data_IF_977260349600
#
_entry.id   IF_977260349600
#
_cell.length_a   1.000
_cell.length_b   1.000
_cell.length_c   1.000
_cell.angle_alpha   90.00
_cell.angle_beta   90.00
_cell.angle_gamma   90.00
#
_symmetry.space_group_name_H-M   'P 1'
#
loop_
_entity.id
_entity.type
_entity.pdbx_description
1 polymer ?
#
# COMPACT_ATOMS: atom_id res chain seq x y z
N UNK A 1 -48.95 25.77 -39.71
CA UNK A 1 -47.42 25.13 -39.47
C UNK A 1 -46.60 25.27 -38.51
N UNK A 2 -47.30 26.15 -36.95
CA UNK A 2 -45.96 26.23 -36.22
C UNK A 2 -46.46 25.69 -35.25
N UNK A 3 -47.54 24.34 -35.27
CA UNK A 3 -47.65 23.42 -34.14
C UNK A 3 -46.62 22.39 -34.25
N UNK A 4 -46.04 22.01 -35.31
CA UNK A 4 -45.38 20.97 -35.69
C UNK A 4 -44.23 21.16 -35.83
N UNK A 5 -43.53 22.71 -34.87
CA UNK A 5 -42.49 22.89 -35.10
C UNK A 5 -41.92 22.90 -33.42
N UNK A 6 -43.40 22.67 -32.54
CA UNK A 6 -43.07 23.47 -31.51
C UNK A 6 -43.25 21.30 -31.13
N UNK A 7 -43.93 20.48 -31.13
CA UNK A 7 -43.48 19.36 -31.02
C UNK A 7 -42.15 18.94 -31.24
N UNK A 8 -41.79 18.94 -32.33
CA UNK A 8 -40.29 18.70 -32.91
C UNK A 8 -39.39 19.44 -31.82
N UNK A 9 -39.20 20.78 -31.46
CA UNK A 9 -38.32 21.19 -30.24
C UNK A 9 -38.28 20.54 -28.91
N UNK A 10 -39.91 19.81 -28.20
CA UNK A 10 -40.04 19.50 -27.23
C UNK A 10 -39.54 17.38 -27.21
N UNK A 11 -39.67 17.02 -28.23
CA UNK A 11 -39.10 15.64 -28.50
C UNK A 11 -37.80 15.69 -28.70
N UNK A 12 -37.13 16.76 -29.56
CA UNK A 12 -35.44 16.30 -29.54
C UNK A 12 -34.56 16.88 -28.30
N UNK A 13 -35.81 18.17 -27.22
CA UNK A 13 -35.19 18.24 -25.71
C UNK A 13 -35.24 17.06 -25.09
N UNK A 14 -36.60 16.14 -24.73
CA UNK A 14 -36.47 14.94 -24.40
C UNK A 14 -35.01 14.00 -24.54
N UNK A 15 -34.96 13.91 -26.11
CA UNK A 15 -34.09 12.75 -26.04
C UNK A 15 -32.68 13.26 -25.98
N UNK A 16 -31.92 14.79 -25.59
CA UNK A 16 -31.13 14.98 -25.24
C UNK A 16 -31.18 14.78 -23.98
N UNK A 17 -32.19 15.01 -22.65
CA UNK A 17 -32.17 15.02 -21.49
C UNK A 17 -31.97 13.06 -21.08
N UNK A 18 -32.62 12.68 -21.93
CA UNK A 18 -32.63 10.95 -21.71
C UNK A 18 -31.51 10.42 -21.91
N UNK A 19 -30.40 11.11 -22.79
CA UNK A 19 -29.17 11.08 -23.26
C UNK A 19 -28.57 11.06 -22.18
N UNK A 20 -28.61 12.02 -21.06
CA UNK A 20 -27.57 12.42 -19.73
C UNK A 20 -27.66 11.71 -18.72
N UNK A 21 -29.02 11.10 -19.06
CA UNK A 21 -29.22 10.67 -17.41
C UNK A 21 -28.56 9.07 -17.44
N UNK A 22 -28.45 8.09 -19.02
CA UNK A 22 -28.05 7.28 -19.29
C UNK A 22 -26.22 7.39 -18.60
N UNK A 23 -25.64 8.47 -19.38
CA UNK A 23 -24.95 8.78 -19.30
C UNK A 23 -24.26 8.84 -18.32
N UNK A 24 -24.53 9.51 -16.67
CA UNK A 24 -25.15 9.74 -15.53
C UNK A 24 -24.89 8.75 -15.00
N UNK A 25 -26.07 7.37 -15.68
CA UNK A 25 -26.33 6.37 -14.41
C UNK A 25 -24.35 5.06 -15.04
N UNK A 26 -24.15 5.36 -16.33
CA UNK A 26 -22.91 4.74 -16.95
C UNK A 26 -22.04 4.99 -15.51
N UNK A 27 -22.05 6.41 -15.64
CA UNK A 27 -20.38 7.05 -14.96
C UNK A 27 -20.60 6.51 -13.67
N UNK A 28 -21.79 6.83 -12.94
CA UNK A 28 -22.20 5.86 -11.68
C UNK A 28 -21.54 4.30 -11.52
N UNK A 29 -21.96 3.73 -12.30
CA UNK A 29 -21.68 2.73 -12.87
C UNK A 29 -19.94 2.33 -12.81
N UNK A 30 -19.52 2.92 -13.77
CA UNK A 30 -18.08 3.13 -13.54
C UNK A 30 -17.44 3.34 -12.23
N UNK A 31 -17.95 4.36 -11.75
CA UNK A 31 -17.41 5.33 -10.31
C UNK A 31 -17.39 3.82 -9.25
N UNK A 32 -18.83 2.90 -9.36
CA UNK A 32 -19.03 2.01 -8.00
C UNK A 32 -18.19 1.02 -8.12
N UNK A 33 -17.64 0.42 -9.73
CA UNK A 33 -16.99 -0.98 -9.62
C UNK A 33 -15.38 -0.39 -9.66
N UNK A 34 -15.18 0.92 -9.67
CA UNK A 34 -13.63 1.17 -9.45
C UNK A 34 -13.29 1.39 -8.02
N UNK A 35 -14.57 1.94 -7.14
CA UNK A 35 -14.36 2.37 -5.83
C UNK A 35 -14.47 0.97 -4.94
N UNK A 36 -15.23 -0.33 -5.51
CA UNK A 36 -15.08 -1.57 -4.91
C UNK A 36 -13.26 -1.87 -4.82
N UNK A 37 -13.30 -2.36 -6.34
CA UNK A 37 -11.86 -2.59 -6.58
C UNK A 37 -10.68 -1.84 -5.97
N UNK A 38 -10.98 -0.47 -5.74
CA UNK A 38 -10.02 -0.13 -5.31
C UNK A 38 -10.12 -0.13 -3.96
N UNK A 39 -10.78 -0.04 -3.28
CA UNK A 39 -11.18 -0.75 -1.60
C UNK A 39 -10.71 -1.98 -1.24
N UNK A 40 -11.30 -2.78 -2.36
CA UNK A 40 -10.21 -4.48 -1.64
C UNK A 40 -8.73 -4.44 -1.79
N UNK A 41 -8.09 -3.36 -3.16
CA UNK A 41 -6.90 -3.72 -2.75
C UNK A 41 -5.85 -2.58 -1.81
N UNK A 42 -7.04 -1.55 -1.59
CA UNK A 42 -6.38 -0.57 0.03
C UNK A 42 -6.02 -1.40 1.25
N UNK A 43 -7.20 -2.71 1.32
CA UNK A 43 -7.99 -3.16 2.66
C UNK A 43 -6.46 -4.12 2.33
N UNK A 44 -6.57 -5.28 1.76
CA UNK A 44 -5.05 -6.05 1.19
C UNK A 44 -3.62 -5.31 1.76
N UNK A 45 -3.89 -4.58 0.83
CA UNK A 45 -2.32 -3.47 0.91
C UNK A 45 -2.59 -3.46 2.57
N UNK A 46 -3.46 -2.68 3.15
CA UNK A 46 -3.40 -2.45 4.59
C UNK A 46 -3.13 -3.41 5.64
N UNK A 47 -3.83 -4.22 5.11
CA UNK A 47 -3.16 -6.00 6.07
C UNK A 47 -2.02 -5.90 5.63
N UNK A 48 -1.42 -6.26 4.54
CA UNK A 48 -0.30 -6.73 4.64
C UNK A 48 0.73 -5.71 5.11
N UNK A 49 0.92 -4.43 4.94
CA UNK A 49 1.61 -2.99 5.99
C UNK A 49 1.25 -3.49 7.56
N UNK A 50 0.29 -4.07 8.25
CA UNK A 50 0.07 -4.32 9.41
C UNK A 50 0.44 -5.68 9.64
N UNK A 51 1.04 -6.52 8.75
CA UNK A 51 2.06 -7.58 8.98
C UNK A 51 3.10 -7.27 9.23
N UNK A 52 3.45 -6.64 7.84
CA UNK A 52 4.68 -6.40 8.08
C UNK A 52 5.68 -5.35 9.12
N UNK A 53 4.47 -4.80 9.85
CA UNK A 53 4.77 -3.88 10.93
C UNK A 53 4.95 -4.50 12.02
N UNK A 54 4.13 -5.59 12.20
CA UNK A 54 4.17 -6.60 13.92
C UNK A 54 5.54 -7.19 13.65
N UNK A 55 5.91 -7.99 12.29
CA UNK A 55 7.00 -8.91 11.91
C UNK A 55 8.59 -8.23 12.12
N UNK A 56 8.29 -6.87 11.75
CA UNK A 56 9.38 -5.76 12.14
C UNK A 56 9.73 -5.68 13.85
N UNK A 57 8.10 -4.96 14.26
CA UNK A 57 8.66 -4.94 16.18
C UNK A 57 8.94 -6.71 16.42
N UNK A 58 8.32 -7.15 16.30
CA UNK A 58 9.10 -8.84 17.20
C UNK A 58 10.39 -8.94 16.47
N UNK A 59 10.74 -8.64 15.10
CA UNK A 59 12.23 -9.01 15.39
C UNK A 59 13.19 -7.97 15.78
N UNK A 60 12.41 -6.37 16.21
CA UNK A 60 13.40 -5.53 16.45
C UNK A 60 13.60 -5.60 18.05
N UNK A 61 12.13 -6.12 18.91
CA UNK A 61 12.08 -6.53 20.69
C UNK A 61 12.84 -7.78 20.38
N UNK A 62 12.84 -9.09 19.76
CA UNK A 62 13.91 -9.72 20.02
C UNK A 62 15.41 -9.61 19.91
N UNK A 63 15.88 -8.45 19.18
CA UNK A 63 16.83 -8.26 18.86
C UNK A 63 17.88 -6.96 20.13
N UNK A 64 16.62 -6.68 20.82
CA UNK A 64 16.87 -5.55 21.54
C UNK A 64 17.20 -6.76 23.22
N UNK A 65 16.78 -7.97 23.29
CA UNK A 65 15.89 -8.88 24.38
C UNK A 65 17.58 -9.40 24.56
N UNK A 66 18.37 -9.88 22.83
CA UNK A 66 19.67 -10.52 22.67
C UNK A 66 20.69 -9.26 23.17
N UNK A 67 20.49 -8.14 23.06
CA UNK A 67 21.52 -7.06 23.27
C UNK A 67 21.86 -7.05 24.82
N UNK A 68 20.12 -6.81 25.29
CA UNK A 68 20.50 -6.80 26.96
C UNK A 68 20.73 -7.98 27.77
N UNK A 69 20.61 -9.50 27.03
CA UNK A 69 20.98 -10.40 27.63
C UNK A 69 22.54 -10.86 28.14
N UNK A 70 22.97 -10.09 26.34
CA UNK A 70 24.48 -10.25 25.89
C UNK A 70 25.13 -8.59 26.87
N UNK A 71 24.75 -8.07 27.97
CA UNK A 71 24.54 -7.25 28.68
C UNK A 71 25.60 -5.72 27.79
N UNK A 72 25.21 -5.54 26.75
CA UNK A 72 25.17 -4.33 25.55
C UNK A 72 27.15 -4.34 24.96
N UNK A 73 27.57 -6.06 25.25
CA UNK A 73 28.66 -6.54 24.12
C UNK A 73 29.03 -6.11 23.06
N UNK A 74 30.07 -5.94 22.95
CA UNK A 74 30.17 -5.94 21.53
C UNK A 74 29.90 -7.02 20.46
N UNK A 75 29.19 -7.12 19.88
CA UNK A 75 27.98 -8.04 18.61
C UNK A 75 27.40 -7.73 17.65
N UNK A 76 27.66 -8.24 16.70
CA UNK A 76 26.69 -7.98 15.41
C UNK A 76 26.71 -9.54 14.94
N UNK A 77 24.76 -9.53 14.96
CA UNK A 77 24.16 -10.56 14.44
C UNK A 77 23.04 -9.89 13.31
N UNK A 78 22.50 -10.92 12.58
CA UNK A 78 20.89 -10.62 11.87
C UNK A 78 19.93 -11.24 13.07
N UNK A 79 18.95 -11.26 12.83
CA UNK A 79 17.27 -11.59 12.97
C UNK A 79 16.79 -11.85 11.87
N UNK A 80 16.03 -12.75 12.11
CA UNK A 80 14.80 -12.76 10.97
C UNK A 80 13.92 -11.65 10.59
N UNK A 81 13.52 -10.76 9.95
CA UNK A 81 11.95 -10.13 10.33
C UNK A 81 10.91 -10.63 9.46
N UNK A 82 11.06 -11.51 7.82
CA UNK A 82 10.51 -12.43 7.47
C UNK A 82 11.24 -13.34 6.02
N UNK A 83 10.79 -13.77 5.26
CA UNK A 83 11.25 -14.74 4.53
C UNK A 83 12.35 -14.00 3.33
N UNK A 84 11.97 -13.03 2.95
CA UNK A 84 12.92 -11.39 2.10
C UNK A 84 13.55 -10.63 2.99
N UNK A 85 13.60 -11.04 4.77
CA UNK A 85 13.91 -9.27 4.79
C UNK A 85 14.50 -9.61 6.72
N UNK A 86 15.65 -9.26 6.71
CA UNK A 86 16.40 -9.14 8.17
C UNK A 86 17.11 -8.10 8.74
N UNK A 87 17.15 -8.62 9.85
CA UNK A 87 17.44 -6.82 10.87
C UNK A 87 18.91 -7.39 11.10
N UNK A 88 19.93 -6.60 10.69
CA UNK A 88 21.37 -6.18 10.73
C UNK A 88 21.48 -5.42 12.42
N UNK A 89 22.03 -5.86 13.26
CA UNK A 89 22.68 -5.52 14.23
C UNK A 89 24.24 -5.22 15.02
N UNK A 90 24.30 -4.17 15.06
CA UNK A 90 25.97 -4.25 15.16
C UNK A 90 25.65 -3.25 16.50
N UNK A 91 26.16 -3.46 17.76
CA UNK A 91 26.76 -3.01 18.98
C UNK A 91 28.36 -2.84 19.48
N UNK A 92 28.73 -1.53 19.64
CA UNK A 92 29.89 -1.07 19.94
C UNK A 92 29.88 0.15 21.30
N UNK A 93 30.66 -0.95 22.09
CA UNK A 93 31.20 0.19 23.56
C UNK A 93 29.79 0.66 23.92
N UNK A 94 28.55 -0.45 23.94
CA UNK A 94 27.74 -0.33 24.69
C UNK A 94 26.74 0.62 23.90
N UNK A 95 26.71 0.78 22.72
CA UNK A 95 25.55 1.58 21.65
C UNK A 95 25.57 1.18 20.88
N UNK A 96 24.45 0.89 20.29
CA UNK A 96 23.86 0.61 18.85
C UNK A 96 24.18 0.99 17.72
N UNK A 97 25.25 0.82 16.95
CA UNK A 97 26.13 1.56 15.97
C UNK A 97 25.15 0.88 14.71
N UNK A 98 24.79 0.13 14.35
CA UNK A 98 23.99 -0.45 13.37
C UNK A 98 22.61 -1.47 13.60
N UNK A 99 21.54 -0.55 12.82
CA UNK A 99 20.14 -1.11 13.30
C UNK A 99 19.89 -0.78 11.85
N UNK A 100 19.86 -1.74 10.92
CA UNK A 100 19.62 -1.65 9.21
C UNK A 100 18.48 -2.81 8.95
N UNK A 101 17.73 -2.68 8.11
CA UNK A 101 16.83 -3.47 7.79
C UNK A 101 17.11 -3.72 6.32
N UNK A 102 17.86 -5.48 5.57
CA UNK A 102 18.41 -5.94 4.57
C UNK A 102 17.30 -6.78 3.97
N UNK A 103 17.10 -6.36 2.73
CA UNK A 103 16.70 -7.29 1.81
C UNK A 103 17.11 -8.40 1.33
N UNK A 104 16.30 -9.36 1.36
CA UNK A 104 17.71 -10.79 1.35
C UNK A 104 17.32 -11.58 0.16
N UNK A 105 15.60 -11.00 -0.43
CA UNK A 105 15.51 -11.74 -1.78
C UNK A 105 16.19 -11.06 -2.79
N UNK A 106 16.34 -12.23 -3.75
CA UNK A 106 16.71 -11.72 -5.58
C UNK A 106 15.35 -10.55 -5.76
N UNK A 107 15.61 -9.29 -6.53
CA UNK A 107 14.82 -8.48 -6.74
C UNK A 107 13.76 -9.46 -8.10
N UNK A 108 12.84 -9.24 -7.55
CA UNK A 108 11.99 -9.46 -8.39
C UNK A 108 10.78 -8.55 -9.01
N UNK A 109 10.98 -8.35 -10.32
CA UNK A 109 10.30 -7.21 -10.81
C UNK A 109 8.67 -6.79 -10.17
N UNK A 110 8.04 -7.85 -9.88
CA UNK A 110 6.69 -8.03 -8.91
C UNK A 110 6.51 -8.37 -7.70
N UNK A 111 7.86 -7.37 -6.86
CA UNK A 111 8.10 -7.23 -5.48
C UNK A 111 7.52 -6.44 -5.18
N UNK A 112 6.06 -6.06 -4.61
CA UNK A 112 5.19 -5.21 -4.20
C UNK A 112 5.67 -4.62 -2.58
N UNK A 113 6.96 -5.08 -2.59
CA UNK A 113 7.51 -4.18 -1.27
C UNK A 113 7.97 -2.68 -1.80
N UNK A 114 6.88 -1.80 -1.49
CA UNK A 114 7.55 -0.59 -1.56
C UNK A 114 9.18 0.47 -1.16
N UNK A 115 9.38 0.36 -2.24
CA UNK A 115 11.16 1.11 -2.28
C UNK A 115 10.65 2.40 -1.86
N UNK A 116 10.72 2.70 -0.43
CA UNK A 116 10.89 4.05 -0.06
C UNK A 116 12.31 4.79 -0.60
N UNK A 117 12.40 5.07 -1.42
CA UNK A 117 13.90 5.87 -2.23
C UNK A 117 13.63 6.87 -1.35
N UNK A 118 14.26 7.06 -0.60
CA UNK A 118 14.90 8.53 0.20
C UNK A 118 15.68 8.96 -1.27
N UNK A 119 15.44 9.76 -2.17
CA UNK A 119 16.15 10.76 -2.47
C UNK A 119 16.73 11.90 -1.54
N UNK A 120 18.50 11.76 -1.71
CA UNK A 120 19.41 12.57 -1.08
C UNK A 120 18.96 13.99 -1.52
#
# INVERSE_FOLDING_TARGET
>A
MEQKKREQRTIINIGTSLMVVILIGLAFAVIAALAISSSHNNYNLSIKLRDHTDEYYKASNLAYERIAKNNWENQEFTVDINENQVLNVKVDKGEIVCFQVENTADWEADSTQPVITIDD
#
